data_IF_973775974780
#
_entry.id   IF_973775974780
#
_cell.length_a   1.000
_cell.length_b   1.000
_cell.length_c   1.000
_cell.angle_alpha   90.00
_cell.angle_beta   90.00
_cell.angle_gamma   90.00
#
_symmetry.space_group_name_H-M   'P 1'
#
loop_
_entity.id
_entity.type
_entity.pdbx_description
1 polymer ?
#
# COMPACT_ATOMS: atom_id res chain seq x y z
N UNK A 1 -27.03 -11.52 -25.04
CA UNK A 1 -25.99 -10.47 -25.32
C UNK A 1 -24.52 -9.86 -24.95
N UNK A 2 -23.57 -9.44 -25.59
CA UNK A 2 -22.15 -9.58 -25.22
C UNK A 2 -21.85 -9.60 -24.29
N UNK A 3 -21.98 -9.40 -22.88
CA UNK A 3 -21.47 -8.87 -21.66
C UNK A 3 -20.15 -8.29 -21.39
N UNK A 4 -19.11 -8.97 -22.29
CA UNK A 4 -17.84 -7.93 -22.39
C UNK A 4 -17.95 -6.98 -22.73
N UNK A 5 -19.07 -6.68 -24.13
CA UNK A 5 -19.04 -5.37 -24.81
C UNK A 5 -20.16 -4.36 -23.77
N UNK A 6 -20.77 -4.91 -22.66
CA UNK A 6 -21.45 -4.13 -21.55
C UNK A 6 -20.38 -3.66 -20.73
N UNK A 7 -19.65 -4.36 -20.37
CA UNK A 7 -18.60 -4.35 -19.30
C UNK A 7 -17.76 -3.47 -19.74
N UNK A 8 -17.30 -3.18 -20.98
CA UNK A 8 -15.96 -2.65 -21.69
C UNK A 8 -17.22 -0.99 -21.97
N UNK A 9 -18.09 -1.13 -22.35
CA UNK A 9 -19.05 0.60 -22.49
C UNK A 9 -18.74 1.34 -21.41
N UNK A 10 -19.36 0.44 -19.90
CA UNK A 10 -19.36 0.75 -18.57
C UNK A 10 -17.83 1.22 -18.19
N UNK A 11 -16.76 0.79 -18.59
CA UNK A 11 -15.82 1.19 -18.54
C UNK A 11 -15.55 2.58 -19.41
N UNK A 12 -15.96 2.37 -20.53
CA UNK A 12 -15.60 3.71 -21.36
C UNK A 12 -16.24 4.89 -20.90
N UNK A 13 -18.01 4.64 -20.44
CA UNK A 13 -18.49 5.84 -19.19
C UNK A 13 -17.88 6.16 -18.35
N UNK A 14 -16.78 5.81 -17.37
CA UNK A 14 -16.11 6.19 -16.20
C UNK A 14 -14.74 7.19 -16.89
N UNK A 15 -14.36 7.27 -18.27
CA UNK A 15 -13.74 7.73 -19.13
C UNK A 15 -12.38 6.83 -19.02
N UNK A 16 -12.57 5.48 -18.95
CA UNK A 16 -11.54 4.31 -19.17
C UNK A 16 -11.22 3.67 -19.93
N UNK A 17 -10.74 4.14 -21.49
CA UNK A 17 -10.27 3.13 -22.26
C UNK A 17 -10.04 1.38 -21.50
N UNK A 18 -11.19 0.52 -21.91
CA UNK A 18 -10.48 -1.02 -21.97
C UNK A 18 -9.35 -1.76 -22.37
N UNK A 19 -8.94 -2.40 -21.96
CA UNK A 19 -7.78 -3.13 -23.05
C UNK A 19 -8.85 -3.90 -24.08
N UNK A 20 -7.60 -3.84 -25.31
CA UNK A 20 -8.66 -5.07 -26.27
C UNK A 20 -8.84 -6.49 -26.05
N UNK A 21 -8.48 -7.03 -24.90
CA UNK A 21 -9.04 -8.45 -24.26
C UNK A 21 -9.30 -8.12 -23.01
N UNK A 22 -10.66 -8.74 -22.83
CA UNK A 22 -11.01 -9.14 -21.58
C UNK A 22 -11.28 -10.57 -21.19
N UNK A 23 -10.32 -10.54 -20.44
CA UNK A 23 -10.17 -11.75 -19.91
C UNK A 23 -10.85 -12.18 -18.62
N UNK A 24 -12.16 -13.57 -18.71
CA UNK A 24 -13.41 -13.68 -17.80
C UNK A 24 -13.05 -14.44 -16.77
N UNK A 25 -11.67 -14.50 -16.11
CA UNK A 25 -11.03 -15.41 -15.51
C UNK A 25 -10.85 -14.81 -13.72
N UNK A 26 -12.36 -13.94 -13.59
CA UNK A 26 -12.32 -13.72 -11.68
C UNK A 26 -11.06 -13.35 -11.28
N UNK A 27 -9.66 -13.42 -12.24
CA UNK A 27 -8.60 -12.79 -11.79
C UNK A 27 -8.32 -10.86 -11.92
N UNK A 28 -7.55 -10.52 -10.48
CA UNK A 28 -7.25 -9.15 -11.16
C UNK A 28 -6.48 -9.05 -12.47
N UNK A 29 -7.07 -8.42 -13.50
CA UNK A 29 -6.34 -7.72 -14.50
C UNK A 29 -5.23 -6.24 -14.24
N UNK A 30 -4.21 -6.11 -14.74
CA UNK A 30 -3.82 -4.68 -14.60
C UNK A 30 -3.25 -3.96 -16.05
N UNK A 31 -3.94 -3.11 -16.05
CA UNK A 31 -3.50 -2.14 -17.72
C UNK A 31 -3.08 -0.91 -17.48
N UNK A 32 -2.20 -0.69 -18.58
CA UNK A 32 -2.13 0.61 -19.12
C UNK A 32 -3.27 1.77 -19.69
N UNK A 33 -3.40 2.66 -18.91
CA UNK A 33 -5.09 3.31 -19.44
C UNK A 33 -4.27 4.56 -20.36
N UNK A 34 -4.94 4.59 -21.58
CA UNK A 34 -4.50 5.62 -22.37
C UNK A 34 -4.20 6.90 -22.02
N UNK A 35 -3.22 7.56 -22.49
CA UNK A 35 -2.65 8.77 -21.62
C UNK A 35 -1.84 8.47 -20.46
N UNK A 36 -1.93 7.49 -19.73
CA UNK A 36 -0.93 7.28 -18.56
C UNK A 36 0.61 7.24 -19.30
N UNK A 37 1.66 6.83 -18.54
CA UNK A 37 2.98 7.05 -18.62
C UNK A 37 2.70 5.27 -19.41
N UNK A 38 3.52 5.14 -20.17
CA UNK A 38 3.57 3.80 -20.66
C UNK A 38 4.38 2.81 -19.90
N UNK A 39 3.67 1.96 -19.80
CA UNK A 39 4.07 0.23 -18.68
C UNK A 39 3.25 0.98 -17.54
N UNK A 40 2.54 1.94 -16.96
CA UNK A 40 1.67 2.06 -15.70
C UNK A 40 0.93 1.21 -15.87
N UNK A 41 0.37 0.57 -14.44
CA UNK A 41 -0.22 -0.48 -14.17
C UNK A 41 -1.65 0.57 -13.18
N UNK A 42 -2.29 1.23 -13.89
CA UNK A 42 -3.28 2.17 -13.61
C UNK A 42 -4.38 1.78 -13.41
N UNK A 43 -4.99 1.04 -14.54
CA UNK A 43 -5.93 0.74 -15.00
C UNK A 43 -6.28 -0.80 -14.24
N UNK A 44 -7.19 -1.53 -14.03
CA UNK A 44 -7.71 -2.68 -13.09
C UNK A 44 -8.96 -3.22 -13.36
N UNK A 45 -9.12 -4.67 -13.73
CA UNK A 45 -10.39 -4.89 -13.80
C UNK A 45 -10.52 -6.36 -13.11
N UNK A 46 -11.85 -6.74 -12.70
CA UNK A 46 -11.83 -8.23 -12.48
C UNK A 46 -13.04 -8.57 -13.09
N UNK A 47 -13.65 -9.44 -13.82
CA UNK A 47 -15.25 -10.13 -14.61
C UNK A 47 -15.30 -12.00 -14.55
N UNK A 48 -16.20 -11.85 -14.29
CA UNK A 48 -16.55 -12.79 -13.95
C UNK A 48 -18.11 -12.75 -14.92
N UNK A 49 -17.87 -13.97 -16.13
CA UNK A 49 -18.80 -14.36 -16.86
C UNK A 49 -19.71 -15.48 -16.15
N UNK A 50 -20.80 -15.40 -16.79
CA UNK A 50 -21.70 -16.43 -16.69
C UNK A 50 -23.39 -15.97 -16.93
N UNK A 51 -24.42 -16.32 -16.93
CA UNK A 51 -25.94 -16.33 -16.68
C UNK A 51 -26.17 -14.52 -16.27
N UNK A 52 -25.08 -14.08 -15.05
CA UNK A 52 -25.27 -13.25 -14.39
C UNK A 52 -24.07 -13.21 -14.44
N UNK A 53 -23.58 -12.01 -15.47
CA UNK A 53 -21.73 -11.26 -15.53
C UNK A 53 -21.80 -10.18 -14.42
N UNK A 54 -20.34 -10.28 -13.65
CA UNK A 54 -20.18 -9.38 -12.74
C UNK A 54 -18.79 -9.10 -13.00
N UNK A 55 -18.18 -8.05 -12.36
CA UNK A 55 -16.88 -7.27 -12.17
C UNK A 55 -16.77 -6.33 -11.19
N UNK A 56 -15.38 -5.73 -11.62
CA UNK A 56 -15.24 -4.46 -11.31
C UNK A 56 -14.01 -3.68 -11.97
N UNK A 57 -13.77 -2.26 -12.06
CA UNK A 57 -12.86 -1.95 -13.13
C UNK A 57 -12.62 -0.72 -11.96
N UNK A 58 -11.65 -0.08 -12.29
CA UNK A 58 -11.16 1.17 -11.95
C UNK A 58 -9.70 1.98 -12.75
N UNK A 59 -9.20 2.93 -11.89
CA UNK A 59 -8.39 3.66 -12.23
C UNK A 59 -7.72 4.35 -11.28
N UNK A 60 -6.64 4.37 -10.78
CA UNK A 60 -5.86 4.73 -9.44
C UNK A 60 -5.57 5.68 -9.65
N UNK A 61 -5.07 6.40 -10.62
CA UNK A 61 -4.56 7.97 -10.75
C UNK A 61 -5.79 8.48 -11.17
N UNK A 62 -7.01 7.89 -11.47
CA UNK A 62 -8.14 8.53 -11.94
C UNK A 62 -9.07 8.31 -10.74
N UNK A 63 -9.03 8.04 -9.62
CA UNK A 63 -9.66 7.53 -8.35
C UNK A 63 -11.24 7.20 -9.03
N UNK A 64 -10.99 6.48 -10.00
CA UNK A 64 -12.15 5.42 -10.32
C UNK A 64 -12.12 3.93 -9.73
N UNK A 65 -13.11 3.27 -9.02
CA UNK A 65 -13.72 2.38 -8.70
C UNK A 65 -14.87 1.56 -8.48
N UNK A 66 -15.62 1.06 -9.61
CA UNK A 66 -16.79 1.10 -9.79
C UNK A 66 -17.15 -0.96 -10.00
N UNK A 67 -18.03 -1.15 -9.54
CA UNK A 67 -18.93 -2.52 -9.66
C UNK A 67 -19.50 -2.64 -10.42
N UNK A 68 -19.61 -3.34 -11.44
CA UNK A 68 -20.78 -3.66 -12.54
C UNK A 68 -21.10 -4.94 -12.59
N UNK A 69 -22.65 -5.25 -13.02
CA UNK A 69 -23.23 -6.24 -13.44
C UNK A 69 -24.07 -6.18 -14.45
N UNK A 70 -23.93 -7.02 -15.57
CA UNK A 70 -24.84 -7.09 -16.70
C UNK A 70 -26.39 -6.86 -16.39
N UNK A 71 -26.76 -7.14 -15.30
CA UNK A 71 -27.96 -6.51 -14.79
C UNK A 71 -28.46 -5.76 -13.63
N UNK A 72 -28.86 -4.67 -13.73
CA UNK A 72 -28.98 -3.96 -12.58
C UNK A 72 -29.58 -4.84 -11.40
N UNK A 73 -29.15 -4.46 -9.85
CA UNK A 73 -29.86 -5.26 -8.98
C UNK A 73 -31.00 -5.09 -9.14
N UNK A 74 -31.70 -3.82 -8.93
CA UNK A 74 -32.88 -3.16 -8.83
C UNK A 74 -33.62 -4.62 -9.80
N UNK A 75 -33.41 -4.42 -10.90
CA UNK A 75 -34.33 -5.58 -11.67
C UNK A 75 -34.26 -6.47 -11.70
N UNK A 76 -33.65 -6.80 -11.02
CA UNK A 76 -33.35 -8.82 -10.61
C UNK A 76 -35.01 -9.30 -9.82
N UNK A 77 -35.26 -10.53 -10.17
CA UNK A 77 -36.17 -11.36 -9.44
C UNK A 77 -36.08 -10.93 -7.67
N UNK A 78 -36.79 -11.59 -6.60
CA UNK A 78 -36.04 -11.91 -5.25
C UNK A 78 -34.80 -12.96 -5.23
N UNK A 79 -35.25 -14.43 -6.44
CA UNK A 79 -34.18 -15.34 -6.80
C UNK A 79 -33.01 -15.37 -6.89
N UNK A 80 -33.01 -14.27 -7.62
CA UNK A 80 -31.92 -14.00 -8.70
C UNK A 80 -31.01 -12.97 -7.73
N UNK A 81 -31.55 -12.08 -6.94
CA UNK A 81 -31.01 -11.16 -6.28
C UNK A 81 -30.30 -12.55 -4.78
N UNK A 82 -30.92 -13.32 -4.48
CA UNK A 82 -30.38 -14.48 -3.49
C UNK A 82 -29.30 -14.56 -3.55
N UNK A 83 -29.51 -15.69 -5.09
CA UNK A 83 -27.78 -16.24 -5.53
C UNK A 83 -27.09 -15.45 -5.96
N UNK A 84 -27.34 -13.99 -6.39
CA UNK A 84 -26.23 -13.17 -6.05
C UNK A 84 -26.04 -12.94 -4.69
N UNK A 85 -26.27 -12.81 -3.51
CA UNK A 85 -26.05 -12.76 -2.60
C UNK A 85 -25.10 -13.66 -2.10
N UNK A 86 -25.47 -14.83 -2.06
CA UNK A 86 -24.93 -16.25 -2.16
C UNK A 86 -23.62 -16.07 -2.86
N UNK A 87 -23.22 -16.20 -4.11
CA UNK A 87 -22.40 -15.92 -5.34
C UNK A 87 -21.49 -14.75 -4.60
N UNK A 88 -21.63 -13.21 -4.55
CA UNK A 88 -20.56 -12.71 -3.69
C UNK A 88 -19.94 -12.75 -2.17
N UNK A 89 -20.96 -13.57 -1.23
CA UNK A 89 -20.37 -14.28 -0.47
C UNK A 89 -19.03 -14.77 -0.40
N UNK A 90 -19.27 -16.26 -1.24
CA UNK A 90 -18.86 -16.85 -1.63
C UNK A 90 -17.69 -16.50 -2.36
N UNK A 91 -17.48 -15.85 -3.40
CA UNK A 91 -16.49 -15.08 -4.05
C UNK A 91 -15.60 -13.91 -2.58
N UNK A 92 -16.06 -13.40 -1.79
CA UNK A 92 -15.62 -12.66 -0.64
C UNK A 92 -15.10 -13.54 0.79
N UNK A 93 -15.78 -15.16 0.44
CA UNK A 93 -14.90 -16.08 2.01
C UNK A 93 -13.56 -16.55 1.05
N UNK A 94 -13.75 -16.84 -0.11
CA UNK A 94 -12.71 -17.06 -1.11
C UNK A 94 -11.43 -16.30 -0.93
N UNK A 95 -11.61 -15.09 -1.62
CA UNK A 95 -10.60 -14.01 -1.52
C UNK A 95 -10.20 -13.86 -0.16
N UNK A 96 -10.75 -13.91 0.85
CA UNK A 96 -10.47 -13.89 1.83
C UNK A 96 -9.48 -15.02 2.71
N UNK A 97 -9.48 -16.13 2.29
CA UNK A 97 -8.99 -17.20 2.48
C UNK A 97 -7.80 -17.06 1.81
N UNK A 98 -7.58 -16.95 0.61
CA UNK A 98 -6.42 -16.77 0.05
C UNK A 98 -5.25 -16.17 0.63
N UNK A 99 -5.98 -14.36 1.00
CA UNK A 99 -5.17 -13.70 0.93
C UNK A 99 -4.88 -13.76 2.43
N UNK A 100 -5.26 -14.59 3.63
CA UNK A 100 -4.72 -15.29 5.14
C UNK A 100 -4.13 -16.24 4.37
N UNK A 101 -4.22 -17.14 3.75
CA UNK A 101 -3.17 -18.22 2.98
C UNK A 101 -1.77 -17.37 2.70
N UNK A 102 -1.78 -16.42 1.88
CA UNK A 102 -0.50 -15.86 1.26
C UNK A 102 0.13 -14.89 2.34
N UNK A 103 -0.92 -14.28 3.07
CA UNK A 103 -0.45 -13.86 4.54
C UNK A 103 0.61 -14.79 5.51
N UNK A 104 0.14 -15.70 5.31
CA UNK A 104 0.42 -17.14 6.32
C UNK A 104 1.80 -17.57 6.14
N UNK A 105 1.80 -17.43 4.51
CA UNK A 105 3.49 -18.40 3.88
C UNK A 105 3.92 -17.01 3.79
N UNK A 106 4.38 -15.55 3.70
CA UNK A 106 4.45 -14.65 3.57
C UNK A 106 5.31 -15.04 5.01
N UNK A 107 4.10 -14.57 6.13
CA UNK A 107 5.15 -14.85 7.48
C UNK A 107 5.66 -16.02 7.73
N UNK A 108 5.27 -16.82 7.76
CA UNK A 108 6.26 -18.17 8.04
C UNK A 108 8.10 -17.99 7.24
N UNK A 109 7.76 -17.31 6.00
CA UNK A 109 9.07 -17.25 4.92
C UNK A 109 10.09 -15.93 5.97
N UNK A 110 9.08 -15.08 5.97
CA UNK A 110 9.97 -13.77 6.77
C UNK A 110 10.35 -14.37 8.32
N UNK A 111 10.11 -15.08 9.06
CA UNK A 111 10.33 -16.12 10.04
C UNK A 111 11.25 -16.65 9.89
N UNK A 112 11.66 -17.31 9.17
CA UNK A 112 12.39 -18.62 8.31
C UNK A 112 14.32 -17.43 7.77
N UNK A 113 14.17 -16.39 6.99
CA UNK A 113 14.98 -15.53 6.31
C UNK A 113 15.36 -14.40 7.30
N UNK A 114 14.87 -13.82 8.15
CA UNK A 114 14.80 -12.57 8.65
C UNK A 114 16.52 -13.45 9.87
N UNK A 115 15.95 -14.09 10.60
CA UNK A 115 16.75 -14.51 11.40
C UNK A 115 18.71 -14.96 10.75
N UNK A 116 18.22 -15.47 9.50
CA UNK A 116 19.85 -15.85 8.87
C UNK A 116 20.53 -14.80 7.71
N UNK A 117 19.61 -13.71 8.12
CA UNK A 117 19.88 -12.50 7.06
C UNK A 117 20.95 -11.69 8.00
N UNK A 118 21.71 -10.76 7.33
CA UNK A 118 23.04 -10.03 8.00
C UNK A 118 22.66 -8.95 8.34
N UNK A 119 23.09 -8.49 9.48
CA UNK A 119 22.48 -6.68 10.07
C UNK A 119 23.70 -5.95 9.39
N UNK A 120 22.66 -5.13 8.58
CA UNK A 120 23.01 -4.09 6.97
C UNK A 120 23.98 -3.26 8.24
N UNK A 121 25.17 -3.34 7.21
CA UNK A 121 26.41 -1.65 7.92
C UNK A 121 25.45 -0.12 7.14
N UNK A 122 26.37 0.62 7.24
CA UNK A 122 26.36 1.80 6.86
C UNK A 122 26.67 1.95 5.28
N UNK A 123 27.56 0.43 5.08
CA UNK A 123 28.55 0.46 3.71
C UNK A 123 27.57 -0.32 2.56
N UNK A 124 26.42 -0.42 2.83
CA UNK A 124 25.71 -0.76 1.90
C UNK A 124 25.18 0.56 0.65
N UNK A 125 25.29 -0.29 -0.51
CA UNK A 125 24.90 0.85 -1.70
C UNK A 125 24.12 1.43 -1.49
N UNK A 126 22.66 1.51 -0.95
CA UNK A 126 21.25 1.93 -1.28
C UNK A 126 21.41 3.30 -0.24
N UNK A 127 21.96 2.79 1.16
CA UNK A 127 22.52 3.34 2.27
C UNK A 127 23.34 4.99 2.03
N UNK A 128 24.48 4.17 1.52
CA UNK A 128 25.53 5.35 1.55
C UNK A 128 25.33 6.09 0.18
N UNK A 129 24.16 5.98 -0.72
CA UNK A 129 23.99 6.64 -1.70
C UNK A 129 22.72 7.62 -1.22
N UNK A 130 21.73 7.41 0.14
CA UNK A 130 21.01 8.03 0.29
C UNK A 130 21.50 8.67 1.80
N UNK A 131 22.77 8.98 1.97
CA UNK A 131 23.67 9.86 3.18
C UNK A 131 23.32 9.58 4.91
N UNK A 132 22.65 7.78 4.92
CA UNK A 132 21.71 7.60 6.69
C UNK A 132 22.13 6.53 6.86
N UNK A 133 22.16 5.58 7.86
CA UNK A 133 22.92 5.07 8.27
C UNK A 133 21.79 3.41 8.33
N UNK A 134 22.48 2.56 8.85
CA UNK A 134 21.76 1.15 9.38
C UNK A 134 21.12 1.28 10.42
N UNK A 135 19.81 0.73 10.32
CA UNK A 135 18.92 1.06 11.93
C UNK A 135 18.28 0.16 12.16
N UNK A 136 18.55 -1.04 12.53
CA UNK A 136 17.47 -2.27 12.35
C UNK A 136 17.12 -2.92 11.30
N UNK A 137 17.66 -2.80 9.93
CA UNK A 137 17.79 -3.04 8.96
C UNK A 137 18.71 -4.51 8.70
N UNK A 138 18.16 -4.99 8.11
CA UNK A 138 19.10 -6.69 7.71
C UNK A 138 20.27 -6.57 5.83
N UNK A 139 20.65 -7.49 5.46
CA UNK A 139 20.90 -7.07 3.54
C UNK A 139 21.16 -8.68 3.61
N UNK A 140 20.85 -8.95 2.39
CA UNK A 140 21.10 -10.07 1.73
C UNK A 140 21.69 -9.75 0.02
N UNK A 141 23.11 -9.96 0.20
CA UNK A 141 23.86 -9.62 -0.55
C UNK A 141 23.85 -7.85 -0.99
N UNK A 142 23.48 -7.16 -1.82
CA UNK A 142 23.57 -5.43 -1.76
C UNK A 142 21.57 -5.08 -1.19
N UNK A 143 20.97 -6.04 -1.38
CA UNK A 143 19.50 -5.80 -1.34
C UNK A 143 19.17 -5.20 0.20
N UNK A 144 18.88 -4.65 1.16
CA UNK A 144 18.39 -4.15 2.02
C UNK A 144 16.98 -4.81 2.62
N UNK A 145 17.10 -5.29 3.41
CA UNK A 145 15.63 -5.61 4.38
C UNK A 145 15.06 -4.73 5.23
N UNK A 146 13.90 -4.33 4.95
CA UNK A 146 13.16 -3.72 5.99
C UNK A 146 12.10 -4.79 6.25
N UNK A 147 12.07 -4.69 7.64
CA UNK A 147 10.74 -5.91 8.23
C UNK A 147 9.54 -5.09 8.43
N UNK A 148 8.12 -5.41 7.97
CA UNK A 148 6.84 -5.10 8.31
C UNK A 148 6.74 -6.09 9.41
N UNK A 149 6.33 -4.82 10.89
CA UNK A 149 6.37 -5.25 11.98
C UNK A 149 4.79 -4.92 12.92
N UNK A 150 4.02 -5.57 13.29
CA UNK A 150 3.23 -4.93 13.98
C UNK A 150 3.77 -4.29 15.59
N UNK A 151 3.19 -3.93 16.68
CA UNK A 151 3.29 -3.26 18.17
C UNK A 151 3.96 -3.95 18.46
N UNK A 152 4.26 -5.28 18.56
CA UNK A 152 4.58 -6.69 19.47
C UNK A 152 5.79 -7.24 18.48
N UNK A 153 6.28 -6.18 17.50
CA UNK A 153 7.62 -6.33 16.79
C UNK A 153 7.88 -7.77 16.06
N UNK A 154 6.37 -8.16 15.71
CA UNK A 154 6.38 -9.86 15.10
C UNK A 154 6.12 -9.42 13.46
N UNK A 155 7.01 -9.97 12.87
CA UNK A 155 7.24 -9.64 11.25
C UNK A 155 6.00 -10.27 10.25
N UNK A 156 5.09 -9.16 9.80
CA UNK A 156 4.43 -9.84 9.22
C UNK A 156 4.63 -9.75 7.21
N UNK A 157 6.05 -9.17 6.79
CA UNK A 157 6.33 -8.88 5.90
C UNK A 157 7.45 -8.24 5.70
N UNK A 158 8.12 -8.51 4.73
CA UNK A 158 9.21 -7.70 3.91
C UNK A 158 9.27 -6.91 2.61
N UNK A 159 10.09 -5.24 3.40
CA UNK A 159 9.99 -5.13 2.24
C UNK A 159 11.80 -5.05 1.61
N UNK A 160 12.20 -5.10 0.30
CA UNK A 160 13.30 -5.37 0.07
C UNK A 160 14.06 -3.83 -0.91
N UNK A 161 14.77 -3.43 -0.70
CA UNK A 161 15.51 -2.25 -1.12
C UNK A 161 16.63 -2.50 -2.40
N UNK A 162 16.59 -2.63 -3.85
CA UNK A 162 18.26 -2.98 -4.27
C UNK A 162 18.82 -1.58 -4.48
N UNK A 163 19.95 -1.99 -4.95
CA UNK A 163 21.11 -0.95 -4.26
C UNK A 163 20.79 0.34 -5.63
N UNK A 164 20.17 0.20 -6.58
CA UNK A 164 19.19 1.37 -7.37
C UNK A 164 17.90 2.13 -6.59
N UNK A 165 18.15 1.68 -5.58
CA UNK A 165 16.58 2.17 -4.94
C UNK A 165 15.34 1.45 -4.92
N UNK A 166 15.18 1.03 -6.14
CA UNK A 166 13.99 -0.11 -6.27
C UNK A 166 13.24 -0.61 -5.60
N UNK A 167 12.08 -0.62 -5.04
CA UNK A 167 11.51 -1.12 -3.97
C UNK A 167 10.48 -1.90 -4.07
N UNK A 168 10.79 -3.15 -3.76
CA UNK A 168 9.79 -4.28 -3.75
C UNK A 168 8.86 -5.16 -2.22
N UNK A 169 8.12 -5.57 -2.10
CA UNK A 169 7.32 -5.94 -1.17
C UNK A 169 7.28 -7.56 -1.15
N UNK A 170 7.27 -8.60 -0.10
CA UNK A 170 7.38 -10.16 -0.38
C UNK A 170 5.93 -10.38 -0.77
N UNK A 171 5.43 -11.17 -1.65
CA UNK A 171 3.81 -11.02 -2.01
C UNK A 171 3.28 -11.88 -0.55
N UNK A 172 2.45 -11.40 -0.43
CA UNK A 172 1.73 -11.65 0.55
C UNK A 172 2.08 -10.92 2.36
N UNK A 173 2.72 -9.56 1.87
CA UNK A 173 3.54 -8.58 2.72
C UNK A 173 2.02 -7.72 3.25
N UNK A 174 1.58 -8.17 4.55
CA UNK A 174 0.66 -7.69 4.86
C UNK A 174 0.90 -5.78 6.08
N UNK A 175 0.47 -5.30 5.37
CA UNK A 175 1.22 -3.71 5.11
C UNK A 175 0.24 -2.58 5.91
N UNK A 176 -1.00 -2.78 5.55
CA UNK A 176 -1.82 -2.04 6.14
C UNK A 176 -1.73 -2.11 7.49
N UNK A 177 -1.59 -0.99 8.52
CA UNK A 177 -1.70 -0.43 9.60
C UNK A 177 -0.15 -0.78 10.54
N UNK A 178 0.94 -1.93 9.13
CA UNK A 178 1.91 -2.20 10.07
C UNK A 178 3.06 -1.75 9.54
N UNK A 179 4.10 -1.94 9.83
CA UNK A 179 5.28 -0.77 10.00
C UNK A 179 6.73 -0.76 10.38
N UNK A 180 7.46 -0.12 10.35
CA UNK A 180 9.15 -0.41 10.39
C UNK A 180 9.48 0.79 11.98
N UNK A 181 10.11 0.27 13.00
CA UNK A 181 10.62 1.06 14.02
C UNK A 181 11.85 1.27 13.95
N UNK A 182 12.73 3.05 13.87
CA UNK A 182 13.57 2.83 14.32
C UNK A 182 13.54 3.82 15.55
N UNK A 183 14.76 3.51 16.24
CA UNK A 183 14.86 3.63 17.77
C UNK A 183 14.12 3.03 18.82
N UNK A 184 13.68 4.40 19.73
CA UNK A 184 13.20 4.19 20.78
C UNK A 184 12.33 5.03 21.17
N UNK A 185 10.91 5.31 21.68
CA UNK A 185 10.43 6.84 21.82
C UNK A 185 11.45 7.15 23.18
N UNK A 186 11.57 8.47 23.02
CA UNK A 186 12.24 9.42 24.02
C UNK A 186 10.90 10.82 24.20
N UNK A 187 10.90 11.20 24.88
CA UNK A 187 9.87 12.37 25.99
C UNK A 187 8.24 11.85 25.30
N UNK A 188 7.87 10.81 25.09
CA UNK A 188 6.70 10.46 24.66
C UNK A 188 6.39 11.16 22.87
N UNK A 189 7.48 10.86 22.57
CA UNK A 189 6.87 11.30 20.91
C UNK A 189 7.34 10.30 20.13
N UNK A 190 6.40 9.92 19.23
CA UNK A 190 6.63 9.55 17.94
C UNK A 190 6.45 10.32 16.71
N UNK A 191 7.70 9.72 15.71
CA UNK A 191 7.79 10.98 13.84
C UNK A 191 6.66 9.40 13.66
N UNK A 192 6.26 9.74 12.10
CA UNK A 192 5.79 8.64 11.32
C UNK A 192 5.82 9.22 10.29
N UNK A 193 6.93 8.54 9.12
CA UNK A 193 6.83 9.03 7.44
C UNK A 193 6.93 7.58 6.46
N UNK A 194 6.70 8.11 5.49
CA UNK A 194 6.86 6.85 4.60
C UNK A 194 7.94 6.30 4.28
N UNK A 195 9.37 6.13 3.93
CA UNK A 195 10.64 6.06 3.54
C UNK A 195 10.78 5.78 4.85
N UNK A 196 12.36 4.49 4.55
CA UNK A 196 13.24 4.36 5.64
C UNK A 196 14.22 5.56 5.58
N UNK A 197 14.44 6.00 4.41
CA UNK A 197 15.97 7.10 4.23
C UNK A 197 15.39 7.85 5.07
N UNK A 198 14.18 8.60 4.67
CA UNK A 198 13.65 9.69 5.43
C UNK A 198 13.47 9.59 7.29
N UNK A 199 12.79 8.81 7.27
CA UNK A 199 12.79 7.55 8.80
C UNK A 199 14.16 8.07 9.31
N UNK A 200 15.17 7.42 8.91
CA UNK A 200 16.41 6.90 9.36
C UNK A 200 17.10 8.81 9.28
N UNK A 201 17.11 9.68 8.61
CA UNK A 201 17.29 11.28 8.67
C UNK A 201 16.89 11.46 9.57
N UNK A 202 15.29 11.50 9.95
CA UNK A 202 14.85 12.39 11.09
C UNK A 202 15.12 11.70 12.22
N UNK A 203 15.50 10.73 12.15
CA UNK A 203 16.02 9.86 13.67
C UNK A 203 17.37 10.30 13.83
N UNK A 204 18.37 10.60 12.96
CA UNK A 204 19.78 11.02 13.24
C UNK A 204 20.03 12.70 13.20
N UNK A 205 18.86 13.35 13.48
CA UNK A 205 18.43 15.13 13.29
C UNK A 205 18.05 14.95 14.85
N UNK A 206 16.91 13.99 14.92
CA UNK A 206 16.12 14.21 16.71
C UNK A 206 16.67 13.61 17.31
N UNK A 207 16.93 12.66 16.97
CA UNK A 207 17.21 11.42 18.18
C UNK A 207 15.57 10.60 18.63
N UNK A 208 14.65 11.12 18.39
CA UNK A 208 13.55 10.38 18.40
C UNK A 208 12.97 9.27 17.74
N UNK A 209 11.69 8.18 18.16
CA UNK A 209 11.50 7.20 17.74
C UNK A 209 11.11 8.00 16.26
N UNK A 210 11.21 6.93 15.28
CA UNK A 210 10.90 7.35 13.86
C UNK A 210 9.98 5.92 13.48
N UNK A 211 8.28 5.71 12.70
CA UNK A 211 7.55 5.12 12.19
C UNK A 211 7.40 4.92 10.96
N UNK A 212 7.94 4.31 10.26
CA UNK A 212 8.03 4.21 8.77
C UNK A 212 7.01 3.15 8.29
N UNK A 213 5.79 4.33 7.79
CA UNK A 213 4.69 3.48 6.92
C UNK A 213 4.66 2.75 5.95
N UNK A 214 5.68 3.14 4.92
CA UNK A 214 6.05 2.22 4.01
C UNK A 214 5.69 3.46 2.87
N UNK A 215 4.55 3.85 2.81
CA UNK A 215 3.91 4.87 1.55
C UNK A 215 2.43 5.92 2.57
N UNK A 216 2.09 6.88 1.85
CA UNK A 216 1.43 7.76 1.84
C UNK A 216 -0.01 7.11 2.50
N UNK A 217 -0.72 5.87 1.75
CA UNK A 217 -1.79 5.03 1.85
C UNK A 217 -1.78 4.60 2.80
N UNK A 218 -0.40 4.23 3.55
CA UNK A 218 -0.51 3.42 4.95
C UNK A 218 0.04 4.01 6.53
N UNK A 219 -0.52 5.74 6.15
CA UNK A 219 0.17 6.56 7.73
C UNK A 219 -0.93 6.92 8.27
N UNK A 220 -2.51 7.10 7.58
CA UNK A 220 -3.25 6.50 8.30
C UNK A 220 -3.31 5.28 9.17
N UNK A 221 -3.62 4.56 8.59
CA UNK A 221 -3.52 3.00 9.48
C UNK A 221 -2.56 2.79 10.53
N UNK A 222 -1.40 3.44 10.28
CA UNK A 222 -0.41 3.19 11.26
C UNK A 222 -0.73 4.42 12.49
N UNK A 223 -0.74 5.50 11.52
CA UNK A 223 -1.06 6.79 13.24
C UNK A 223 -2.14 6.00 14.17
N UNK A 224 -3.51 5.63 13.25
CA UNK A 224 -4.38 4.97 14.40
C UNK A 224 -3.74 3.88 15.19
N UNK A 225 -3.48 2.86 14.42
CA UNK A 225 -2.55 1.79 14.99
C UNK A 225 -2.04 2.22 16.44
N UNK A 226 -1.32 3.56 16.11
CA UNK A 226 -0.06 3.53 17.64
C UNK A 226 -1.23 4.50 18.61
N UNK A 227 -1.80 5.18 17.93
CA UNK A 227 -2.81 6.65 18.68
C UNK A 227 -4.16 5.23 19.86
N UNK A 228 -4.17 4.23 19.74
CA UNK A 228 -4.79 3.53 19.75
C UNK A 228 -3.98 2.34 20.92
N UNK A 229 -3.09 2.43 20.72
CA UNK A 229 -2.32 1.42 21.94
C UNK A 229 -1.50 2.69 23.36
N UNK A 230 -1.15 3.76 22.47
CA UNK A 230 -0.55 4.83 23.39
C UNK A 230 -1.09 6.15 23.02
N UNK A 231 -2.24 5.99 24.16
CA UNK A 231 -3.76 7.11 23.78
C UNK A 231 -2.80 8.64 23.93
N UNK A 232 -1.70 9.01 25.44
CA UNK A 232 -1.38 10.34 24.98
C UNK A 232 0.26 10.77 24.60
N UNK A 233 0.94 9.69 23.54
CA UNK A 233 1.69 9.96 22.86
C UNK A 233 1.36 10.92 21.72
N UNK A 234 2.67 11.85 21.61
CA UNK A 234 2.41 12.80 20.62
C UNK A 234 2.86 12.52 19.55
N UNK A 235 2.26 12.22 18.50
CA UNK A 235 2.17 11.71 17.26
C UNK A 235 2.73 12.91 16.14
N UNK A 236 3.62 12.83 15.33
CA UNK A 236 3.99 13.45 14.33
C UNK A 236 4.10 13.10 13.17
N UNK A 237 3.80 13.47 12.22
CA UNK A 237 3.16 13.11 10.59
C UNK A 237 4.08 13.84 9.78
N UNK A 238 5.72 13.16 9.29
CA UNK A 238 6.78 13.91 8.86
C UNK A 238 5.96 13.59 7.17
N UNK A 239 5.36 14.35 6.48
CA UNK A 239 5.54 14.03 5.36
C UNK A 239 6.27 14.55 4.30
N UNK A 240 7.24 13.57 3.22
CA UNK A 240 7.72 13.88 2.11
C UNK A 240 7.28 14.69 0.69
N UNK A 241 7.83 15.63 0.75
CA UNK A 241 7.56 16.82 -0.56
C UNK A 241 8.22 16.53 -2.09
N UNK A 242 7.43 14.87 -2.43
CA UNK A 242 7.71 14.63 -3.81
C UNK A 242 6.82 15.57 -4.76
N UNK A 243 7.56 16.29 -4.77
CA UNK A 243 6.84 17.75 -6.19
C UNK A 243 6.49 16.99 -7.45
N UNK A 244 7.12 15.77 -7.73
CA UNK A 244 7.06 14.89 -8.66
C UNK A 244 5.93 14.24 -9.08
N UNK A 245 4.94 14.32 -8.13
CA UNK A 245 3.39 13.71 -8.11
C UNK A 245 2.72 14.75 -8.39
N UNK A 246 1.62 14.69 -9.26
CA UNK A 246 0.53 15.71 -9.92
C UNK A 246 -0.71 15.34 -8.25
N UNK A 247 -0.58 16.44 -7.93
CA UNK A 247 -1.72 16.57 -6.84
C UNK A 247 -0.86 16.52 -5.55
N UNK A 248 0.26 16.19 -5.09
CA UNK A 248 1.02 15.86 -3.75
C UNK A 248 0.01 15.13 -2.69
N UNK A 249 0.03 14.14 -3.09
CA UNK A 249 -1.05 13.22 -2.40
C UNK A 249 -0.48 12.71 -1.21
N UNK A 250 0.66 12.97 -0.89
CA UNK A 250 1.51 12.63 0.82
C UNK A 250 1.51 13.57 1.08
N UNK A 251 0.86 14.54 1.25
CA UNK A 251 0.70 16.17 1.83
C UNK A 251 -1.06 15.98 2.32
N UNK A 252 -1.83 15.74 1.90
CA UNK A 252 -2.93 15.59 1.76
C UNK A 252 -3.23 14.59 2.76
N UNK A 253 -3.11 12.94 2.27
CA UNK A 253 -2.49 11.74 3.36
C UNK A 253 -2.19 11.99 4.17
N UNK A 254 -1.17 12.63 4.72
CA UNK A 254 -0.51 12.99 5.88
C UNK A 254 -1.21 13.99 6.77
N UNK A 255 -2.07 14.82 6.55
CA UNK A 255 -2.96 15.93 7.03
C UNK A 255 -4.14 15.10 7.25
N UNK A 256 -4.43 14.13 6.63
CA UNK A 256 -5.73 13.61 7.13
C UNK A 256 -5.54 12.49 8.38
N UNK A 257 -4.27 11.96 8.18
CA UNK A 257 -3.97 11.18 8.97
C UNK A 257 -3.19 11.58 10.56
N UNK A 258 -2.94 12.81 10.52
CA UNK A 258 -2.55 13.82 11.11
C UNK A 258 -3.87 14.39 12.68
N UNK A 259 -4.84 14.61 11.89
CA UNK A 259 -6.53 14.96 11.59
C UNK A 259 -6.99 13.96 12.46
N UNK A 260 -7.03 12.66 12.40
CA UNK A 260 -7.62 11.92 12.78
C UNK A 260 -7.40 11.24 14.16
N UNK A 261 -5.92 11.45 14.42
CA UNK A 261 -5.51 10.89 15.33
C UNK A 261 -4.79 12.15 16.32
N UNK A 262 -5.51 13.30 16.21
CA UNK A 262 -5.19 14.52 16.90
C UNK A 262 -3.13 15.03 16.95
N UNK A 263 -2.62 14.52 15.84
CA UNK A 263 -1.12 14.56 15.62
C UNK A 263 -0.61 16.08 15.15
N UNK A 264 0.49 15.69 15.07
CA UNK A 264 1.27 17.24 14.22
C UNK A 264 1.45 16.56 12.90
N UNK A 265 1.85 17.64 11.80
CA UNK A 265 2.46 17.85 10.31
C UNK A 265 3.60 18.21 10.59
N UNK A 266 4.40 17.59 9.97
CA UNK A 266 5.55 18.72 9.32
C UNK A 266 5.99 18.13 7.88
N UNK A 267 6.53 18.87 7.27
CA UNK A 267 6.83 19.05 5.72
C UNK A 267 7.89 19.93 5.40
N UNK A 268 8.97 19.59 4.69
CA UNK A 268 9.93 20.36 4.06
C UNK A 268 9.25 22.06 3.54
N UNK A 269 10.23 22.78 3.85
CA UNK A 269 9.45 24.28 3.05
C UNK A 269 10.75 24.58 2.28
N UNK A 270 10.95 24.24 1.19
CA UNK A 270 11.55 24.59 -0.24
C UNK A 270 11.60 26.13 -0.38
N UNK A 271 12.34 27.42 0.09
CA UNK A 271 12.31 28.11 -0.77
C UNK A 271 12.86 28.20 -1.83
N UNK A 272 12.04 28.65 -2.52
CA UNK A 272 12.50 29.04 -4.24
C UNK A 272 13.63 29.73 -4.52
N UNK A 273 14.13 28.36 -5.23
CA UNK A 273 16.09 28.65 -5.83
C UNK A 273 16.36 29.63 -6.20
N UNK A 274 17.40 30.20 -5.80
CA UNK A 274 17.74 31.36 -6.18
C UNK A 274 18.78 30.58 -7.51
#
# INVERSE_FOLDING_TARGET
MNTVMLFKQAMRNTGIKPPDEILADGCLHRFTVYGDKPQSKNGWYVFHDGDLATGAFGCWKRQVNEAWSSEPYQSMTPEEQTAYKIKMANITRQRTADQKRIQAECRAWCANVWPKAQNATSDNPYLRRKGVKAYGVKVFEDTLLVPVQDLEGAIHGMQFIAPDGSKRFKTGTNKVGHFFKIGMSKENIVIICEGYSTGATIHEATGHAVVVAFDAGNLLPVAQRIRSRFCDMKIILAADDDKDTEGNPGISKAIKAARAVGGLLVYPLFEGGS
#
